data_IF_405040538239
#
_entry.id   IF_405040538239
#
_cell.length_a   1.000
_cell.length_b   1.000
_cell.length_c   1.000
_cell.angle_alpha   90.00
_cell.angle_beta   90.00
_cell.angle_gamma   90.00
#
_symmetry.space_group_name_H-M   'P 1'
#
loop_
_entity.id
_entity.type
_entity.pdbx_description
1 polymer ?
#
# COMPACT_ATOMS: atom_id res chain seq x y z
N UNK A 1 31.40 -3.65 -10.07
CA UNK A 1 32.72 -3.56 -11.49
C UNK A 1 31.70 -2.70 -12.31
N UNK A 2 32.36 -1.32 -12.87
CA UNK A 2 31.35 -0.61 -13.89
C UNK A 2 30.97 -1.03 -15.32
N UNK A 3 29.99 -0.62 -15.75
CA UNK A 3 29.86 -1.02 -16.89
C UNK A 3 28.59 0.74 -17.13
N UNK A 4 29.81 1.03 -18.51
CA UNK A 4 29.08 2.51 -18.98
C UNK A 4 28.54 2.02 -20.67
N UNK A 5 27.80 3.17 -20.70
CA UNK A 5 26.82 3.45 -21.90
C UNK A 5 25.31 3.32 -22.03
N UNK A 6 24.52 4.08 -22.50
CA UNK A 6 25.17 5.67 -23.28
C UNK A 6 23.78 6.24 -23.88
N UNK A 7 23.85 7.65 -23.95
CA UNK A 7 23.05 8.07 -24.81
C UNK A 7 22.05 8.27 -25.81
N UNK A 8 21.36 8.27 -26.29
CA UNK A 8 20.66 8.37 -27.64
C UNK A 8 19.55 8.85 -27.87
N UNK A 9 19.62 10.69 -27.71
CA UNK A 9 18.93 11.81 -28.43
C UNK A 9 18.13 11.36 -29.73
N UNK A 10 16.62 11.48 -30.11
CA UNK A 10 16.17 11.56 -31.07
C UNK A 10 15.19 12.55 -30.79
N UNK A 11 15.68 13.75 -31.14
CA UNK A 11 14.81 15.21 -31.78
C UNK A 11 13.48 14.57 -32.42
N UNK A 12 12.30 15.52 -32.52
CA UNK A 12 11.21 15.28 -33.23
C UNK A 12 10.59 16.52 -32.90
N UNK A 13 10.92 17.57 -34.12
CA UNK A 13 10.70 19.09 -33.78
C UNK A 13 9.13 18.96 -34.58
N UNK A 14 8.20 19.62 -34.61
CA UNK A 14 7.37 20.49 -34.48
C UNK A 14 6.17 21.48 -34.28
N UNK A 15 7.26 23.10 -34.25
CA UNK A 15 6.53 24.27 -33.67
C UNK A 15 5.70 24.51 -35.09
N UNK A 16 4.54 24.60 -34.47
CA UNK A 16 3.60 25.33 -35.93
C UNK A 16 3.00 26.87 -34.95
N UNK A 17 4.04 28.10 -36.07
CA UNK A 17 3.87 29.03 -35.95
C UNK A 17 2.18 29.49 -36.08
N UNK A 18 1.63 30.17 -35.34
CA UNK A 18 0.52 30.62 -35.55
C UNK A 18 0.21 31.85 -36.01
N UNK A 19 -0.16 32.24 -37.01
CA UNK A 19 -0.13 33.19 -37.95
C UNK A 19 -0.86 34.52 -37.38
N UNK A 20 -0.13 35.52 -36.97
CA UNK A 20 -0.77 36.85 -36.53
C UNK A 20 -1.18 37.81 -37.43
N UNK A 21 -2.06 38.02 -37.88
CA UNK A 21 -2.58 39.16 -39.49
C UNK A 21 -2.98 40.60 -38.66
N UNK A 22 -1.56 40.52 -39.66
CA UNK A 22 -1.35 41.80 -39.18
C UNK A 22 -2.55 43.38 -40.33
N UNK A 23 -2.85 44.21 -38.99
CA UNK A 23 -3.88 45.33 -39.90
C UNK A 23 -2.59 46.42 -40.39
N UNK A 24 -3.16 46.86 -41.83
CA UNK A 24 -2.55 47.96 -42.26
C UNK A 24 -2.89 49.18 -41.42
N UNK A 25 -1.93 50.59 -41.43
CA UNK A 25 -2.69 51.49 -42.47
C UNK A 25 -1.58 52.63 -42.77
N UNK A 26 -1.53 53.06 -44.12
CA UNK A 26 -1.48 54.42 -43.70
C UNK A 26 0.29 55.01 -44.39
N UNK A 27 0.17 55.31 -45.59
CA UNK A 27 1.07 55.88 -46.61
C UNK A 27 1.29 57.65 -45.40
N UNK A 28 2.29 57.71 -45.37
CA UNK A 28 2.42 59.37 -44.83
C UNK A 28 4.08 59.33 -44.59
N UNK A 29 4.13 60.57 -45.85
CA UNK A 29 5.74 60.49 -46.53
C UNK A 29 6.40 61.28 -45.21
N UNK A 30 7.56 61.26 -45.04
CA UNK A 30 8.58 62.51 -45.30
C UNK A 30 10.25 61.81 -45.22
N UNK A 31 10.88 62.50 -46.37
CA UNK A 31 12.40 63.29 -46.30
C UNK A 31 13.34 62.92 -44.82
N UNK A 32 14.03 62.39 -44.84
CA UNK A 32 15.12 63.22 -43.83
C UNK A 32 16.21 63.11 -43.96
N UNK A 33 16.60 64.54 -44.17
CA UNK A 33 18.19 65.68 -44.05
C UNK A 33 18.01 66.23 -42.68
N UNK A 34 19.21 66.21 -41.79
CA UNK A 34 19.43 67.04 -40.80
C UNK A 34 19.80 68.05 -40.27
N UNK A 35 19.09 68.51 -39.35
CA UNK A 35 19.72 69.74 -38.48
C UNK A 35 19.31 69.91 -36.87
N UNK A 36 20.64 69.81 -35.89
CA UNK A 36 20.12 70.08 -34.38
C UNK A 36 19.65 71.40 -34.12
N UNK A 37 18.93 71.65 -32.99
CA UNK A 37 19.03 72.42 -32.31
C UNK A 37 17.97 71.60 -31.24
N UNK A 38 18.20 72.41 -29.86
CA UNK A 38 18.19 72.43 -28.57
C UNK A 38 16.41 72.48 -28.06
N UNK A 39 15.93 71.54 -27.72
CA UNK A 39 14.68 71.64 -26.89
C UNK A 39 14.69 70.18 -26.00
N UNK A 40 14.18 70.87 -24.81
CA UNK A 40 14.42 69.76 -23.04
C UNK A 40 13.40 68.39 -23.40
N UNK A 41 13.38 67.50 -23.11
CA UNK A 41 12.88 66.73 -23.13
C UNK A 41 11.48 66.74 -22.26
N UNK A 42 10.12 67.47 -23.11
CA UNK A 42 8.47 67.40 -22.39
C UNK A 42 8.13 66.02 -21.81
N UNK A 43 8.56 66.00 -20.59
CA UNK A 43 7.88 65.06 -19.40
C UNK A 43 6.33 65.16 -19.28
N UNK A 44 5.64 63.86 -20.17
CA UNK A 44 4.20 64.42 -20.43
C UNK A 44 3.22 63.88 -18.90
N UNK A 45 2.95 64.78 -18.11
CA UNK A 45 2.87 65.23 -16.90
C UNK A 45 1.12 64.93 -16.81
N UNK A 46 0.85 64.13 -17.95
CA UNK A 46 -0.28 63.35 -17.81
C UNK A 46 -0.66 62.56 -16.91
N UNK A 47 -1.85 62.78 -15.77
CA UNK A 47 -2.45 62.02 -15.22
C UNK A 47 -3.78 61.36 -15.76
N UNK A 48 -3.36 59.62 -15.70
CA UNK A 48 -3.82 58.66 -16.48
C UNK A 48 -5.31 58.54 -16.44
N UNK A 49 -6.06 59.21 -17.07
CA UNK A 49 -7.22 59.70 -17.10
C UNK A 49 -8.40 58.28 -17.10
N UNK A 50 -9.05 57.86 -16.11
CA UNK A 50 -9.86 56.49 -16.33
C UNK A 50 -11.05 56.69 -17.44
N UNK A 51 -10.53 55.78 -18.39
CA UNK A 51 -11.31 55.76 -19.48
C UNK A 51 -13.30 54.93 -18.82
N UNK A 52 -13.81 56.14 -18.50
CA UNK A 52 -14.84 55.68 -17.85
C UNK A 52 -16.27 55.51 -19.51
N UNK A 53 -15.53 54.55 -20.25
CA UNK A 53 -16.61 54.02 -21.58
C UNK A 53 -17.54 53.30 -20.37
N UNK A 54 -19.26 53.28 -20.52
CA UNK A 54 -20.26 52.24 -20.28
C UNK A 54 -19.86 50.91 -21.03
N UNK A 55 -19.24 50.99 -22.11
CA UNK A 55 -18.79 50.01 -22.81
C UNK A 55 -17.89 48.97 -22.82
N UNK A 56 -16.79 49.21 -21.76
CA UNK A 56 -15.35 49.23 -21.03
C UNK A 56 -16.14 48.80 -19.52
N UNK A 57 -16.45 49.35 -19.06
CA UNK A 57 -17.35 49.25 -17.77
C UNK A 57 -18.46 47.26 -18.09
N UNK A 58 -18.75 47.51 -19.40
CA UNK A 58 -20.05 46.37 -19.37
C UNK A 58 -19.05 45.29 -19.65
N UNK A 59 -17.69 45.30 -20.11
CA UNK A 59 -17.06 44.06 -20.54
C UNK A 59 -16.08 43.94 -19.16
N UNK A 60 -15.70 44.64 -18.61
CA UNK A 60 -15.15 44.25 -17.28
C UNK A 60 -16.04 43.85 -16.07
N UNK A 61 -17.09 44.05 -16.32
CA UNK A 61 -18.36 43.08 -15.37
C UNK A 61 -18.68 42.10 -15.96
N UNK A 62 -18.48 41.86 -17.70
CA UNK A 62 -18.41 40.63 -18.18
C UNK A 62 -17.29 39.17 -18.08
N UNK A 63 -15.95 39.92 -18.08
CA UNK A 63 -14.97 39.05 -17.48
C UNK A 63 -15.07 38.83 -16.22
N UNK A 64 -15.26 39.97 -15.22
CA UNK A 64 -15.19 39.53 -13.72
C UNK A 64 -16.52 38.53 -13.29
N UNK A 65 -17.90 38.73 -13.82
CA UNK A 65 -18.40 37.39 -14.05
C UNK A 65 -18.02 36.45 -14.71
N UNK A 66 -17.04 36.28 -15.39
CA UNK A 66 -16.48 35.33 -16.13
C UNK A 66 -15.28 34.58 -15.04
N UNK A 67 -14.58 35.44 -14.76
CA UNK A 67 -13.66 34.63 -13.75
C UNK A 67 -14.28 34.31 -12.68
N UNK A 68 -14.81 34.83 -11.60
CA UNK A 68 -15.50 34.29 -10.61
C UNK A 68 -16.66 33.16 -10.93
N UNK A 69 -17.06 32.67 -11.99
CA UNK A 69 -17.61 31.44 -12.00
C UNK A 69 -16.62 30.20 -12.80
N UNK A 70 -15.24 30.59 -13.26
CA UNK A 70 -14.05 30.01 -13.47
C UNK A 70 -13.20 29.61 -12.33
N UNK A 71 -13.35 30.74 -11.35
CA UNK A 71 -12.62 30.66 -9.61
C UNK A 71 -13.77 29.82 -9.08
N UNK A 72 -14.92 29.57 -8.83
CA UNK A 72 -15.79 28.46 -8.77
C UNK A 72 -15.75 27.44 -9.31
N UNK A 73 -15.48 27.28 -10.40
CA UNK A 73 -15.65 25.78 -10.90
C UNK A 73 -14.02 25.04 -10.57
N UNK A 74 -13.16 26.19 -10.65
CA UNK A 74 -11.72 25.61 -10.09
C UNK A 74 -11.81 25.20 -8.58
N UNK A 75 -12.61 26.41 -7.66
CA UNK A 75 -12.20 25.75 -6.58
C UNK A 75 -13.17 24.45 -6.10
N UNK A 76 -13.99 24.12 -7.14
CA UNK A 76 -14.56 22.80 -6.97
C UNK A 76 -14.09 21.57 -7.80
N UNK A 77 -13.09 22.07 -8.31
CA UNK A 77 -11.98 20.86 -8.89
C UNK A 77 -10.85 20.12 -7.77
N UNK A 78 -11.28 21.32 -6.79
CA UNK A 78 -9.79 20.48 -5.87
C UNK A 78 -10.77 19.61 -4.86
N UNK A 79 -9.75 18.51 -5.20
CA UNK A 79 -10.25 17.06 -3.87
C UNK A 79 -10.45 17.43 -2.74
N UNK A 80 -9.08 18.61 -2.15
CA UNK A 80 -9.49 19.38 -0.59
C UNK A 80 -10.67 19.55 -0.11
N UNK A 81 -11.30 20.16 -1.32
CA UNK A 81 -12.73 20.88 -1.19
C UNK A 81 -14.23 20.25 -1.05
N UNK A 82 -13.75 18.48 -1.08
CA UNK A 82 -14.52 18.02 -0.08
C UNK A 82 -15.00 17.94 1.24
N UNK A 83 -16.44 17.34 1.17
CA UNK A 83 -16.46 17.23 2.80
C UNK A 83 -15.81 15.99 3.18
N UNK A 84 -15.22 15.90 4.41
CA UNK A 84 -14.94 14.65 5.46
C UNK A 84 -14.98 13.26 4.84
N UNK A 85 -16.13 13.21 5.31
CA UNK A 85 -17.21 11.88 4.58
C UNK A 85 -16.52 11.71 2.88
N UNK A 86 -16.78 12.23 2.05
CA UNK A 86 -16.70 11.55 0.58
C UNK A 86 -15.22 11.84 0.57
N UNK A 87 -14.31 12.85 1.11
CA UNK A 87 -12.47 12.33 1.15
C UNK A 87 -12.82 10.62 1.65
N UNK A 88 -13.05 10.19 2.88
CA UNK A 88 -12.65 9.30 3.26
C UNK A 88 -13.23 8.15 2.66
N UNK A 89 -14.34 8.08 2.08
CA UNK A 89 -15.07 6.74 0.85
C UNK A 89 -14.11 6.74 -0.33
N UNK A 90 -13.53 7.79 -0.75
CA UNK A 90 -12.61 8.15 -1.92
C UNK A 90 -11.85 7.18 -1.80
N UNK A 91 -10.56 7.47 -0.11
CA UNK A 91 -9.80 7.05 0.34
C UNK A 91 -9.63 5.26 0.41
N UNK A 92 -10.97 5.01 1.05
CA UNK A 92 -11.63 3.84 1.31
C UNK A 92 -11.37 2.91 0.21
N UNK A 93 -11.68 3.49 -1.22
CA UNK A 93 -11.34 3.07 -2.26
C UNK A 93 -10.52 2.80 -2.99
N UNK A 94 -9.39 3.16 -2.67
CA UNK A 94 -8.04 2.54 -2.97
C UNK A 94 -7.78 2.03 -2.75
N UNK A 95 -6.41 1.43 -3.40
CA UNK A 95 -5.44 0.19 -2.27
C UNK A 95 -4.77 0.91 -1.56
N UNK A 96 -4.41 0.07 -0.18
CA UNK A 96 -3.50 0.90 0.43
C UNK A 96 -1.94 1.33 0.23
N UNK A 97 -1.35 1.19 -0.76
CA UNK A 97 0.02 1.45 -1.22
C UNK A 97 -0.58 2.68 -1.86
N UNK A 98 -1.62 3.15 -2.41
CA UNK A 98 -1.91 4.22 -3.25
C UNK A 98 -2.25 5.41 -2.04
N UNK A 99 -2.86 5.05 -1.39
CA UNK A 99 -2.93 5.78 0.01
C UNK A 99 -1.77 6.60 0.39
N UNK A 100 -0.55 5.46 0.55
CA UNK A 100 0.38 5.86 1.13
C UNK A 100 1.14 6.61 0.15
N UNK A 101 0.99 6.64 -1.04
CA UNK A 101 1.44 7.44 -1.82
C UNK A 101 0.37 8.96 -1.62
N UNK A 102 -0.92 8.80 -1.84
CA UNK A 102 -1.42 10.57 -1.86
C UNK A 102 -1.15 11.27 -0.20
N UNK A 103 -0.99 10.49 0.30
CA UNK A 103 -0.19 10.94 1.90
C UNK A 103 1.00 11.69 1.96
N UNK A 104 1.91 11.65 0.59
CA UNK A 104 2.72 12.46 0.25
C UNK A 104 2.56 13.52 -0.71
N UNK A 105 1.50 13.37 -1.36
CA UNK A 105 1.03 14.58 -2.20
C UNK A 105 1.10 16.11 -1.77
N UNK A 106 0.58 16.53 -0.47
CA UNK A 106 0.51 17.63 0.07
C UNK A 106 0.75 17.47 1.53
N UNK A 107 0.92 18.56 2.43
CA UNK A 107 0.76 18.22 4.04
C UNK A 107 -0.98 18.16 4.42
N UNK A 108 -1.91 18.62 4.10
CA UNK A 108 -3.26 18.53 4.50
C UNK A 108 -3.56 17.23 3.85
N UNK A 109 -3.20 16.43 3.09
CA UNK A 109 -3.99 14.94 2.92
C UNK A 109 -2.88 14.16 3.91
N UNK A 110 -1.75 14.58 4.11
CA UNK A 110 -0.73 13.88 4.97
C UNK A 110 -1.35 13.77 6.14
N UNK A 111 -1.39 14.90 7.16
CA UNK A 111 -2.42 14.94 8.43
C UNK A 111 -3.39 14.52 8.32
N UNK A 112 -4.69 14.55 7.44
CA UNK A 112 -5.97 14.08 7.56
C UNK A 112 -6.02 12.58 7.61
N UNK A 113 -5.00 11.46 6.70
CA UNK A 113 -4.44 10.43 6.42
C UNK A 113 -4.06 10.38 7.52
N UNK A 114 -3.52 10.82 8.36
CA UNK A 114 -2.99 10.09 9.93
C UNK A 114 -3.93 10.32 10.54
N UNK A 115 -4.79 10.97 10.82
CA UNK A 115 -6.19 11.07 11.96
C UNK A 115 -6.80 10.51 11.43
N UNK A 116 -6.96 9.70 10.30
CA UNK A 116 -8.43 9.01 9.93
C UNK A 116 -7.54 7.28 9.59
N UNK A 117 -6.11 7.28 9.84
CA UNK A 117 -5.75 6.09 9.44
C UNK A 117 -6.27 4.85 9.55
N UNK A 118 -6.89 4.65 10.85
CA UNK A 118 -7.94 3.73 11.06
C UNK A 118 -8.91 3.30 10.81
N UNK A 119 -9.79 3.93 10.06
CA UNK A 119 -11.27 4.42 9.70
C UNK A 119 -10.92 3.93 8.27
N UNK A 120 -9.87 4.58 7.07
CA UNK A 120 -9.24 4.07 5.70
C UNK A 120 -9.17 2.93 5.48
N UNK A 121 -8.45 2.47 6.61
CA UNK A 121 -7.88 0.81 6.42
C UNK A 121 -8.90 -0.32 6.99
N UNK A 122 -9.55 0.38 7.82
CA UNK A 122 -10.77 -0.45 8.13
C UNK A 122 -11.79 -0.97 6.96
N UNK A 123 -11.99 0.19 6.43
CA UNK A 123 -13.03 0.48 5.21
C UNK A 123 -12.27 -0.12 4.44
N UNK A 124 -10.98 -0.12 3.85
CA UNK A 124 -10.61 -1.08 2.70
C UNK A 124 -10.13 -2.38 3.02
N UNK A 125 -10.03 -3.04 4.43
CA UNK A 125 -9.46 -3.84 4.81
C UNK A 125 -11.47 -4.85 4.33
N UNK A 126 -12.27 -4.45 4.91
CA UNK A 126 -13.37 -4.72 4.61
C UNK A 126 -14.30 -5.08 3.41
N UNK A 127 -13.84 -4.15 2.75
CA UNK A 127 -13.69 -4.36 1.19
C UNK A 127 -13.05 -4.99 0.29
N UNK A 128 -11.91 -4.94 0.12
CA UNK A 128 -10.88 -5.81 -0.57
C UNK A 128 -10.02 -7.11 0.07
N UNK A 129 -10.01 -6.71 1.44
CA UNK A 129 -9.20 -7.97 2.21
C UNK A 129 -9.82 -8.40 3.17
N UNK A 130 -11.03 -8.62 3.04
CA UNK A 130 -11.73 -9.52 4.23
C UNK A 130 -11.52 -10.67 4.83
N UNK A 131 -11.11 -11.66 3.49
CA UNK A 131 -10.78 -13.45 3.91
C UNK A 131 -9.90 -13.19 4.66
N UNK A 132 -8.63 -12.16 3.81
CA UNK A 132 -7.18 -12.08 4.60
C UNK A 132 -6.99 -12.18 6.07
N UNK A 133 -7.91 -10.90 6.07
CA UNK A 133 -7.84 -10.06 7.78
C UNK A 133 -8.25 -11.09 8.90
N UNK A 134 -9.56 -12.25 8.19
CA UNK A 134 -9.78 -13.07 9.04
C UNK A 134 -8.71 -14.48 9.60
N UNK A 135 -7.86 -14.84 8.83
CA UNK A 135 -6.50 -15.45 8.55
C UNK A 135 -5.62 -14.68 9.66
N UNK A 136 -5.22 -13.90 8.83
CA UNK A 136 -4.03 -13.24 9.60
C UNK A 136 -4.05 -12.19 10.44
N UNK A 137 -4.48 -12.07 11.70
CA UNK A 137 -4.86 -11.27 12.90
C UNK A 137 -3.86 -11.08 13.06
N UNK A 138 -3.37 -9.51 13.85
CA UNK A 138 -2.06 -9.10 14.25
C UNK A 138 -1.99 -9.61 16.08
N UNK A 139 -0.86 -9.79 16.22
CA UNK A 139 -0.23 -9.91 17.54
C UNK A 139 -0.41 -8.60 18.19
N UNK A 140 -1.30 -8.97 19.64
CA UNK A 140 -1.12 -8.09 20.66
C UNK A 140 -0.38 -6.93 21.68
N UNK A 141 -0.04 -6.06 21.52
CA UNK A 141 0.79 -5.41 22.24
C UNK A 141 0.64 -5.58 23.77
N UNK A 142 2.00 -5.95 24.22
CA UNK A 142 2.02 -6.64 25.34
C UNK A 142 1.85 -5.37 26.56
N UNK A 143 1.05 -4.08 26.12
CA UNK A 143 0.70 -2.82 26.84
C UNK A 143 -0.45 -2.86 27.06
N UNK A 144 -1.05 -3.95 25.98
CA UNK A 144 -2.91 -3.79 25.66
C UNK A 144 -2.90 -4.87 26.82
N UNK A 145 -2.18 -6.09 27.11
CA UNK A 145 -2.79 -7.41 27.89
C UNK A 145 -3.00 -6.75 29.65
N UNK A 146 -3.71 -7.58 30.28
CA UNK A 146 -3.86 -7.34 31.50
C UNK A 146 -2.25 -7.46 32.60
N UNK A 147 -1.61 -6.07 33.07
CA UNK A 147 -0.37 -6.13 34.08
C UNK A 147 -0.61 -7.72 34.70
N UNK A 148 -1.44 -7.96 35.46
CA UNK A 148 -1.45 -9.43 35.82
C UNK A 148 -0.84 -10.08 35.42
N UNK A 149 -0.95 -10.52 34.37
CA UNK A 149 -0.44 -11.64 32.89
C UNK A 149 0.97 -10.97 32.92
N UNK A 150 1.59 -10.28 32.95
CA UNK A 150 2.82 -10.24 32.01
C UNK A 150 3.91 -10.98 32.91
N UNK A 151 3.74 -10.80 34.60
CA UNK A 151 4.60 -12.08 35.06
C UNK A 151 4.80 -13.37 34.07
N UNK A 152 3.56 -13.97 34.33
CA UNK A 152 3.56 -15.31 33.58
C UNK A 152 3.92 -15.35 32.37
N UNK A 153 4.00 -14.06 31.21
CA UNK A 153 4.15 -14.23 30.09
C UNK A 153 5.42 -14.05 29.69
N UNK A 154 6.39 -13.40 30.54
CA UNK A 154 7.89 -13.23 30.78
C UNK A 154 8.28 -13.90 31.36
N UNK A 155 7.86 -14.66 31.95
CA UNK A 155 8.77 -15.67 32.68
C UNK A 155 9.82 -16.55 31.63
N UNK A 156 11.06 -16.71 32.16
CA UNK A 156 12.30 -17.36 31.49
C UNK A 156 11.77 -18.58 31.22
N UNK A 157 11.31 -19.56 32.27
CA UNK A 157 10.80 -21.03 32.14
C UNK A 157 10.13 -21.14 30.66
N UNK A 158 8.94 -20.32 30.90
CA UNK A 158 7.79 -20.05 29.52
C UNK A 158 8.54 -19.85 28.11
N UNK A 159 8.94 -18.45 28.45
CA UNK A 159 10.00 -18.61 27.25
C UNK A 159 11.10 -19.43 26.55
N UNK A 160 11.60 -20.54 27.72
CA UNK A 160 12.44 -21.00 26.79
C UNK A 160 11.69 -22.38 26.49
N UNK A 161 10.50 -22.92 27.00
CA UNK A 161 9.68 -23.74 26.12
C UNK A 161 8.91 -23.27 24.81
N UNK A 162 8.62 -22.08 25.03
CA UNK A 162 8.32 -21.33 23.28
C UNK A 162 9.15 -21.01 22.41
N UNK A 163 10.43 -21.23 22.87
CA UNK A 163 11.75 -21.26 22.10
C UNK A 163 11.85 -22.94 20.98
N UNK A 164 11.18 -23.63 22.25
CA UNK A 164 11.43 -24.78 21.36
C UNK A 164 10.88 -24.73 19.76
N UNK A 165 9.56 -24.51 20.00
CA UNK A 165 8.75 -23.93 18.28
C UNK A 165 9.95 -22.75 17.51
N UNK A 166 10.86 -22.41 17.90
CA UNK A 166 11.42 -21.50 16.97
C UNK A 166 12.86 -22.18 16.66
N UNK A 167 13.39 -23.25 16.90
CA UNK A 167 14.31 -23.85 16.53
C UNK A 167 14.55 -24.49 14.95
N UNK A 168 13.44 -24.46 14.60
CA UNK A 168 12.46 -25.00 13.10
C UNK A 168 13.12 -24.39 12.05
N UNK A 169 13.02 -22.83 12.48
CA UNK A 169 12.36 -21.23 11.39
C UNK A 169 14.07 -20.83 10.58
N UNK A 170 14.27 -20.92 9.71
CA UNK A 170 15.37 -19.98 9.44
C UNK A 170 14.92 -18.90 8.91
N UNK A 171 13.55 -18.60 8.36
CA UNK A 171 13.52 -17.33 7.83
C UNK A 171 12.38 -16.54 8.72
N UNK A 172 11.99 -17.07 9.96
CA UNK A 172 11.50 -16.40 10.80
C UNK A 172 12.02 -15.33 11.90
N UNK A 173 11.47 -14.22 12.15
CA UNK A 173 12.48 -13.38 13.39
C UNK A 173 11.91 -14.01 14.49
N UNK A 174 12.90 -14.19 15.55
CA UNK A 174 12.04 -14.27 16.79
C UNK A 174 11.46 -12.65 17.50
N UNK A 175 9.90 -13.17 17.98
CA UNK A 175 9.10 -12.51 18.23
C UNK A 175 9.89 -11.58 19.68
N UNK A 176 9.47 -10.58 19.85
CA UNK A 176 10.02 -8.99 21.05
C UNK A 176 9.09 -9.33 21.97
N UNK A 177 9.25 -9.58 23.19
CA UNK A 177 8.66 -10.38 24.07
C UNK A 177 8.30 -9.29 25.10
N UNK A 178 9.26 -8.44 25.08
CA UNK A 178 8.67 -6.91 25.65
C UNK A 178 7.86 -5.88 25.45
N UNK A 179 8.08 -6.11 24.02
CA UNK A 179 6.36 -5.12 23.06
C UNK A 179 5.54 -5.89 23.03
N UNK A 180 5.36 -7.47 22.25
CA UNK A 180 4.74 -8.11 21.93
C UNK A 180 4.24 -8.87 23.16
N UNK A 181 2.66 -9.41 23.09
CA UNK A 181 2.22 -10.47 23.57
C UNK A 181 3.04 -11.69 23.55
N UNK A 182 3.36 -12.51 24.15
CA UNK A 182 4.15 -14.07 23.93
C UNK A 182 2.62 -15.42 24.01
N UNK A 183 2.11 -14.99 23.92
CA UNK A 183 0.62 -15.89 24.20
C UNK A 183 0.63 -17.04 23.18
N UNK A 184 0.85 -17.83 22.65
CA UNK A 184 0.63 -19.14 22.09
C UNK A 184 -0.14 -18.74 19.93
N UNK A 185 -1.04 -17.91 20.53
CA UNK A 185 -2.00 -17.46 19.55
C UNK A 185 -1.30 -16.18 18.65
N UNK A 186 -0.56 -15.07 19.90
CA UNK A 186 -0.16 -14.05 19.43
C UNK A 186 1.71 -14.77 19.09
N UNK A 187 2.09 -15.81 19.01
CA UNK A 187 3.60 -16.05 18.48
C UNK A 187 2.89 -16.74 17.09
N UNK A 188 1.94 -17.15 16.88
CA UNK A 188 1.25 -17.67 15.88
C UNK A 188 0.67 -16.94 14.58
N UNK A 189 0.46 -15.94 15.32
CA UNK A 189 0.26 -14.49 14.09
C UNK A 189 1.41 -14.18 13.65
N UNK A 190 2.50 -13.67 14.71
CA UNK A 190 3.74 -13.38 14.26
C UNK A 190 4.35 -13.99 13.32
N UNK A 191 4.63 -15.54 13.57
CA UNK A 191 5.27 -16.24 12.41
C UNK A 191 4.63 -16.10 10.72
N UNK A 192 2.96 -16.35 11.06
CA UNK A 192 2.07 -16.25 10.04
C UNK A 192 2.35 -14.87 8.98
N UNK A 193 2.84 -14.01 10.02
CA UNK A 193 3.07 -12.42 9.20
C UNK A 193 4.29 -12.31 8.58
N UNK A 194 5.32 -12.82 9.31
CA UNK A 194 6.62 -13.42 9.03
C UNK A 194 7.00 -13.98 7.54
N UNK A 195 6.15 -15.11 7.47
CA UNK A 195 6.06 -16.05 6.18
C UNK A 195 5.04 -15.13 4.94
N UNK A 196 4.57 -14.34 5.37
CA UNK A 196 3.99 -13.81 3.49
C UNK A 196 4.57 -12.56 3.53
N UNK A 197 5.73 -11.84 4.33
CA UNK A 197 6.79 -11.10 3.65
C UNK A 197 8.01 -11.73 3.38
N UNK A 198 8.46 -12.79 3.62
CA UNK A 198 9.39 -13.36 3.15
C UNK A 198 9.16 -14.23 1.80
N UNK A 199 7.38 -14.82 1.84
CA UNK A 199 6.83 -15.42 0.64
C UNK A 199 7.00 -14.46 -0.46
N UNK A 200 6.50 -12.82 -0.08
CA UNK A 200 6.43 -12.32 -0.82
C UNK A 200 7.44 -11.53 -1.61
N UNK A 201 9.02 -11.33 -0.66
CA UNK A 201 10.17 -11.12 -1.17
C UNK A 201 11.03 -12.14 -2.28
N UNK A 202 10.24 -13.33 -1.90
CA UNK A 202 10.84 -14.54 -2.66
C UNK A 202 9.95 -14.79 -4.26
N UNK A 203 8.76 -13.64 -4.36
CA UNK A 203 7.99 -14.14 -5.29
C UNK A 203 8.06 -13.79 -6.76
N UNK A 204 9.44 -12.96 -6.47
CA UNK A 204 10.05 -12.74 -8.04
C UNK A 204 10.99 -13.92 -8.64
N UNK A 205 11.62 -14.54 -7.70
CA UNK A 205 12.66 -15.49 -7.78
C UNK A 205 11.39 -16.79 -8.10
N UNK A 206 10.59 -16.90 -7.59
CA UNK A 206 9.44 -18.09 -7.74
C UNK A 206 8.90 -18.04 -9.38
N UNK A 207 8.52 -16.76 -9.72
CA UNK A 207 7.82 -16.37 -11.21
C UNK A 207 8.57 -16.50 -12.14
N UNK A 208 10.06 -16.14 -11.92
CA UNK A 208 11.21 -16.51 -12.58
C UNK A 208 11.77 -17.75 -12.77
N UNK A 209 11.83 -18.75 -11.94
CA UNK A 209 12.17 -19.76 -11.53
C UNK A 209 13.60 -19.77 -10.98
N UNK A 210 13.60 -18.95 -10.74
CA UNK A 210 15.44 -18.94 -10.02
C UNK A 210 15.64 -19.53 -8.61
N UNK A 211 16.41 -20.04 -8.44
CA UNK A 211 16.18 -20.79 -7.41
C UNK A 211 16.62 -19.79 -5.87
N UNK A 212 16.00 -19.85 -5.16
CA UNK A 212 16.10 -19.51 -3.51
C UNK A 212 17.40 -19.68 -2.83
N UNK A 213 18.18 -18.99 -2.83
CA UNK A 213 19.65 -19.02 -2.29
C UNK A 213 19.18 -20.05 -0.91
N UNK A 214 19.46 -21.34 -0.55
CA UNK A 214 19.65 -21.92 0.39
C UNK A 214 20.33 -21.86 1.73
N UNK A 215 19.91 -21.68 2.79
CA UNK A 215 21.08 -21.43 3.94
C UNK A 215 21.57 -23.38 4.80
N UNK A 216 22.50 -23.37 4.88
CA UNK A 216 22.99 -24.55 5.39
C UNK A 216 22.98 -24.87 6.80
N UNK A 217 22.54 -25.74 7.17
CA UNK A 217 22.38 -26.19 8.73
C UNK A 217 23.22 -26.12 9.78
N UNK A 218 23.51 -24.61 10.36
CA UNK A 218 23.92 -24.31 11.38
C UNK A 218 24.76 -23.23 10.91
N UNK A 219 24.12 -22.58 10.01
CA UNK A 219 25.44 -21.02 9.18
C UNK A 219 24.27 -20.25 9.67
N UNK A 220 24.57 -19.22 10.08
CA UNK A 220 23.60 -17.96 9.68
C UNK A 220 24.28 -16.71 8.90
N UNK A 221 23.59 -16.30 7.55
CA UNK A 221 23.95 -15.71 6.43
C UNK A 221 23.64 -14.69 6.92
N UNK A 222 24.57 -13.07 7.40
CA UNK A 222 24.33 -11.51 6.93
C UNK A 222 22.94 -11.18 6.15
N UNK A 223 23.15 -11.98 5.03
CA UNK A 223 21.50 -11.22 3.99
C UNK A 223 20.32 -11.72 4.73
N UNK A 224 20.18 -13.07 5.59
CA UNK A 224 19.14 -13.70 5.84
C UNK A 224 18.92 -13.02 7.42
N UNK A 225 19.70 -12.39 7.93
CA UNK A 225 19.38 -11.69 9.57
C UNK A 225 19.13 -10.48 8.91
N UNK A 226 19.43 -9.60 8.02
CA UNK A 226 18.81 -8.32 7.80
C UNK A 226 17.04 -8.62 6.91
N UNK A 227 17.11 -9.39 6.44
CA UNK A 227 16.19 -9.43 5.36
C UNK A 227 14.77 -9.82 6.59
N UNK A 228 15.12 -11.00 7.78
CA UNK A 228 14.31 -11.21 8.95
C UNK A 228 14.42 -9.90 9.86
N UNK A 229 15.54 -8.97 10.08
CA UNK A 229 14.99 -7.83 10.90
C UNK A 229 14.18 -6.79 10.09
N UNK A 230 14.27 -6.56 8.96
CA UNK A 230 13.39 -6.12 8.08
C UNK A 230 12.00 -6.28 7.86
N UNK A 231 11.67 -7.79 8.07
CA UNK A 231 10.13 -8.33 8.37
C UNK A 231 9.42 -7.55 9.69
N UNK A 232 10.75 -7.66 10.50
CA UNK A 232 9.85 -7.62 11.69
C UNK A 232 9.76 -5.70 12.01
N UNK A 233 10.55 -5.20 11.48
CA UNK A 233 10.34 -4.14 11.54
C UNK A 233 9.07 -3.36 11.28
N UNK A 234 8.72 -4.48 9.85
CA UNK A 234 7.34 -3.92 8.88
C UNK A 234 6.20 -4.24 9.91
N UNK A 235 6.36 -5.59 10.65
CA UNK A 235 5.12 -6.15 11.40
C UNK A 235 4.73 -5.03 12.68
N UNK A 236 6.25 -4.97 13.53
CA UNK A 236 6.24 -3.76 14.69
C UNK A 236 5.14 -2.71 14.02
N UNK A 237 5.75 -1.92 13.13
CA UNK A 237 5.20 -1.02 12.17
C UNK A 237 3.34 -1.11 11.81
N UNK A 238 2.99 -2.58 11.35
CA UNK A 238 1.79 -3.19 11.18
C UNK A 238 0.79 -3.25 12.41
N UNK A 239 1.43 -3.67 13.82
CA UNK A 239 0.64 -3.80 14.96
C UNK A 239 0.39 -2.32 15.32
N UNK A 240 0.91 -1.48 14.89
CA UNK A 240 0.83 0.36 15.45
C UNK A 240 -0.36 0.78 14.24
N UNK A 241 0.12 0.64 12.97
CA UNK A 241 -0.38 1.26 12.15
C UNK A 241 -0.99 0.37 10.90
N UNK A 242 -2.48 0.28 11.14
CA UNK A 242 -3.49 0.28 10.61
C UNK A 242 -3.36 0.02 8.59
N UNK A 243 -3.13 1.16 8.82
CA UNK A 243 -2.43 1.53 6.91
C UNK A 243 -1.35 0.23 6.35
N UNK A 244 -0.27 0.29 7.30
CA UNK A 244 0.74 -1.00 7.19
C UNK A 244 0.51 -2.01 7.17
N UNK A 245 -0.38 -2.60 7.74
CA UNK A 245 -1.33 -3.96 8.25
C UNK A 245 -2.21 -4.18 7.05
N UNK A 246 -2.93 -3.17 6.16
CA UNK A 246 -3.52 -3.05 5.16
C UNK A 246 -3.13 -3.70 3.48
N UNK A 247 -1.66 -2.86 3.76
CA UNK A 247 -0.29 -2.89 2.72
C UNK A 247 0.03 -4.52 2.97
N UNK A 248 0.19 -4.94 3.87
CA UNK A 248 0.36 -6.30 4.08
C UNK A 248 -0.46 -7.63 3.68
N UNK A 249 -1.81 -7.41 3.53
CA UNK A 249 -2.84 -8.27 3.28
C UNK A 249 -2.95 -7.95 1.68
N UNK A 250 -2.38 -6.33 1.28
CA UNK A 250 -2.51 -6.26 -0.41
C UNK A 250 -1.03 -7.13 -0.45
N UNK A 251 -0.30 -7.01 -0.22
CA UNK A 251 0.96 -7.80 -0.53
C UNK A 251 1.22 -9.39 -0.76
N UNK A 252 0.04 -9.91 0.37
CA UNK A 252 0.21 -11.17 0.26
C UNK A 252 -1.17 -11.99 -0.53
N UNK A 253 -2.34 -10.90 -1.00
CA UNK A 253 -2.60 -11.26 -2.25
C UNK A 253 -2.01 -11.31 -3.09
N UNK A 254 -1.59 -10.09 -3.74
CA UNK A 254 -0.41 -9.92 -4.68
C UNK A 254 0.19 -11.30 -4.62
N UNK A 255 1.05 -12.02 -3.81
CA UNK A 255 1.19 -13.04 -3.87
C UNK A 255 0.85 -14.03 -4.09
N UNK A 256 -0.27 -14.46 -4.15
CA UNK A 256 -1.53 -15.19 -3.96
C UNK A 256 -1.85 -15.01 -5.20
N UNK A 257 -2.17 -14.44 -5.97
CA UNK A 257 -2.47 -14.52 -7.20
C UNK A 257 -1.10 -14.39 -8.27
N UNK A 258 -0.06 -13.95 -7.49
CA UNK A 258 1.15 -14.43 -8.25
C UNK A 258 1.09 -16.27 -8.36
N UNK A 259 0.96 -16.53 -7.25
CA UNK A 259 1.25 -17.94 -7.13
C UNK A 259 -0.01 -18.57 -8.27
N UNK A 260 -0.99 -18.40 -7.81
CA UNK A 260 -2.26 -19.06 -8.77
C UNK A 260 -1.88 -19.18 -10.34
N UNK A 261 -1.78 -17.91 -10.58
CA UNK A 261 -1.66 -17.23 -12.24
C UNK A 261 -0.48 -18.04 -12.48
N UNK A 262 1.04 -18.24 -11.76
CA UNK A 262 2.15 -19.15 -12.24
C UNK A 262 1.80 -20.41 -12.40
N UNK A 263 1.02 -21.17 -11.25
CA UNK A 263 0.17 -22.38 -11.98
C UNK A 263 -0.04 -22.73 -12.94
N UNK A 264 -1.48 -21.68 -13.05
CA UNK A 264 -2.28 -21.64 -14.30
C UNK A 264 -1.61 -21.77 -15.86
N UNK A 265 -0.15 -21.11 -16.17
CA UNK A 265 0.40 -20.87 -17.20
C UNK A 265 1.25 -22.17 -17.15
N UNK A 266 1.69 -23.25 -15.83
CA UNK A 266 2.04 -24.20 -15.90
C UNK A 266 1.21 -25.24 -16.81
N UNK A 267 0.01 -25.44 -16.12
CA UNK A 267 -1.01 -26.71 -16.06
C UNK A 267 -1.29 -26.52 -17.77
N UNK A 268 -1.33 -25.14 -18.74
CA UNK A 268 -1.78 -24.90 -19.63
C UNK A 268 -0.50 -25.65 -20.78
N UNK A 269 0.87 -25.84 -20.67
CA UNK A 269 1.73 -26.34 -21.01
C UNK A 269 2.24 -27.63 -21.04
N UNK A 270 1.33 -28.64 -19.48
CA UNK A 270 1.65 -29.57 -19.44
C UNK A 270 0.46 -30.71 -19.09
N UNK A 271 -0.88 -30.17 -19.86
CA UNK A 271 -1.68 -31.07 -20.22
C UNK A 271 -2.76 -32.11 -18.98
N UNK A 272 -2.05 -31.73 -18.02
CA UNK A 272 -2.55 -31.79 -16.93
C UNK A 272 -3.61 -31.16 -16.03
N UNK A 273 -5.02 -31.38 -15.97
CA UNK A 273 -6.04 -30.62 -15.67
C UNK A 273 -5.88 -30.87 -13.79
N UNK A 274 -4.63 -30.69 -13.13
CA UNK A 274 -5.30 -30.22 -12.13
C UNK A 274 -6.53 -30.11 -11.77
N UNK A 275 -6.81 -30.63 -10.90
CA UNK A 275 -8.46 -30.00 -9.74
C UNK A 275 -7.79 -28.54 -9.24
N UNK A 276 -8.03 -27.84 -9.97
CA UNK A 276 -7.88 -26.08 -9.35
C UNK A 276 -8.71 -25.58 -7.98
N UNK A 277 -7.49 -25.53 -7.11
CA UNK A 277 -7.97 -25.25 -5.73
C UNK A 277 -8.48 -24.22 -5.29
N UNK A 278 -8.41 -23.07 -6.40
CA UNK A 278 -8.83 -21.64 -6.54
C UNK A 278 -9.20 -21.15 -7.88
N UNK A 279 -10.56 -21.44 -8.42
CA UNK A 279 -10.94 -20.97 -9.82
C UNK A 279 -11.43 -19.21 -9.96
N UNK A 280 -9.80 -18.95 -10.35
CA UNK A 280 -9.92 -17.98 -9.83
C UNK A 280 -9.95 -16.94 -11.57
N UNK A 281 -10.43 -16.07 -11.74
CA UNK A 281 -10.59 -15.33 -13.34
C UNK A 281 -9.83 -14.21 -13.38
N UNK A 282 -9.25 -14.39 -15.15
CA UNK A 282 -8.43 -13.09 -14.77
C UNK A 282 -9.22 -11.60 -14.35
N UNK A 283 -10.55 -11.29 -14.47
CA UNK A 283 -11.10 -10.53 -14.08
C UNK A 283 -10.92 -10.14 -11.96
N UNK A 284 -11.15 -11.51 -11.78
CA UNK A 284 -11.06 -11.35 -10.41
C UNK A 284 -9.32 -10.98 -9.73
N UNK A 285 -8.27 -10.99 -10.76
CA UNK A 285 -7.10 -10.97 -10.52
C UNK A 285 -6.62 -9.66 -10.88
N UNK A 286 -7.20 -8.45 -11.23
CA UNK A 286 -7.48 -7.51 -11.81
C UNK A 286 -8.07 -6.49 -10.89
N UNK A 287 -9.53 -7.36 -10.24
CA UNK A 287 -10.11 -6.54 -9.19
C UNK A 287 -9.54 -6.35 -8.22
N UNK A 288 -8.30 -7.15 -7.44
CA UNK A 288 -7.72 -7.06 -6.22
C UNK A 288 -8.20 -7.34 -5.12
N UNK A 289 -9.40 -8.10 -5.22
CA UNK A 289 -10.31 -8.09 -3.86
C UNK A 289 -9.99 -9.74 -3.49
N UNK A 290 -10.34 -10.24 -2.56
CA UNK A 290 -9.73 -11.73 -1.63
C UNK A 290 -11.20 -12.70 -1.75
N UNK A 291 -12.19 -12.16 -2.86
CA UNK A 291 -13.89 -12.60 -2.39
C UNK A 291 -13.48 -14.10 -3.10
N UNK A 292 -12.83 -14.50 -4.61
CA UNK A 292 -12.39 -15.90 -4.82
C UNK A 292 -11.98 -16.46 -3.96
N UNK A 293 -11.22 -16.36 -2.79
CA UNK A 293 -10.64 -16.95 -1.59
C UNK A 293 -11.85 -17.67 -0.70
N UNK A 294 -13.15 -17.46 -0.87
CA UNK A 294 -14.26 -18.00 -0.28
C UNK A 294 -14.64 -18.71 -1.00
N UNK A 295 -14.38 -19.10 -2.24
CA UNK A 295 -14.54 -20.19 -3.20
C UNK A 295 -14.21 -21.76 -2.32
N UNK A 296 -14.97 -22.90 -2.51
CA UNK A 296 -14.35 -24.01 -1.88
C UNK A 296 -12.88 -24.93 -2.68
N UNK A 297 -12.47 -24.67 -1.24
CA UNK A 297 -10.87 -25.03 -1.70
C UNK A 297 -10.25 -26.06 -0.92
N UNK A 298 -9.26 -26.96 -0.44
CA UNK A 298 -8.44 -27.44 0.42
C UNK A 298 -8.20 -26.62 1.46
N UNK A 299 -8.40 -26.84 2.83
CA UNK A 299 -7.62 -26.00 4.03
C UNK A 299 -5.97 -26.12 3.68
N UNK A 300 -5.58 -24.83 3.95
CA UNK A 300 -3.81 -25.22 4.01
C UNK A 300 -3.45 -24.44 5.18
N UNK A 301 -3.51 -25.75 5.95
CA UNK A 301 -2.89 -26.13 7.39
C UNK A 301 -1.26 -25.47 7.43
N UNK A 302 -0.96 -26.69 6.67
CA UNK A 302 0.92 -27.07 6.80
C UNK A 302 1.47 -25.23 6.79
N UNK A 303 2.30 -25.66 7.47
CA UNK A 303 2.52 -24.01 7.81
C UNK A 303 4.53 -25.09 6.75
N UNK A 304 4.85 -23.58 6.32
CA UNK A 304 6.16 -23.86 5.37
C UNK A 304 7.44 -23.68 6.44
N UNK A 305 8.07 -24.47 6.50
CA UNK A 305 8.81 -25.00 7.55
C UNK A 305 10.37 -24.28 6.78
N UNK A 306 10.49 -24.73 5.88
CA UNK A 306 11.66 -24.52 4.49
C UNK A 306 10.90 -23.24 3.13
N UNK A 307 11.85 -22.97 3.16
CA UNK A 307 11.73 -21.89 1.53
C UNK A 307 11.51 -22.81 0.43
N UNK A 308 12.04 -23.96 0.67
CA UNK A 308 11.60 -25.11 -0.69
C UNK A 308 10.28 -25.30 -0.48
N UNK A 309 9.39 -25.11 0.32
CA UNK A 309 8.01 -25.64 0.22
C UNK A 309 7.50 -24.49 -0.45
N UNK A 310 7.91 -23.60 -0.41
CA UNK A 310 7.34 -22.41 -1.60
C UNK A 310 7.00 -22.40 -2.69
N UNK A 311 7.67 -23.67 -3.03
CA UNK A 311 7.53 -24.31 -4.49
C UNK A 311 6.06 -24.53 -5.24
N UNK A 312 5.70 -26.03 -3.94
CA UNK A 312 4.48 -26.36 -3.66
C UNK A 312 3.33 -25.60 -2.87
N UNK A 313 3.63 -24.55 -2.58
CA UNK A 313 2.56 -23.98 -2.26
C UNK A 313 1.61 -23.15 -3.36
N UNK A 314 0.36 -23.35 -3.55
CA UNK A 314 -0.56 -22.60 -4.23
C UNK A 314 -1.44 -21.49 -3.44
N UNK A 315 -1.49 -21.30 -2.15
CA UNK A 315 -2.25 -20.52 -1.40
C UNK A 315 -2.05 -20.90 0.08
N UNK A 316 -1.68 -19.72 0.79
CA UNK A 316 -1.29 -19.93 2.27
C UNK A 316 -2.43 -18.95 2.75
N UNK A 317 -3.48 -19.95 3.16
CA UNK A 317 -4.51 -18.75 4.29
C UNK A 317 -4.64 -20.04 5.87
N UNK A 318 -3.95 -19.74 6.57
CA UNK A 318 -3.78 -20.65 7.91
C UNK A 318 -5.04 -19.98 8.59
N UNK A 319 -5.46 -20.36 9.77
CA UNK A 319 -6.60 -20.43 10.69
C UNK A 319 -8.06 -20.70 10.17
N UNK A 320 -7.94 -21.33 8.70
CA UNK A 320 -9.19 -21.45 8.73
C UNK A 320 -9.45 -22.92 8.05
N UNK A 321 -10.75 -23.58 8.10
CA UNK A 321 -11.50 -24.81 8.16
C UNK A 321 -12.63 -24.94 6.98
N UNK A 322 -12.65 -25.45 6.22
CA UNK A 322 -14.21 -25.70 5.25
C UNK A 322 -14.87 -26.66 6.19
N UNK A 323 -15.83 -26.61 6.62
CA UNK A 323 -17.07 -27.03 7.37
C UNK A 323 -17.80 -27.85 6.06
N UNK A 324 -18.24 -29.01 5.93
CA UNK A 324 -18.85 -29.84 5.04
C UNK A 324 -20.15 -29.69 5.02
N UNK A 325 -20.57 -29.41 6.92
CA UNK A 325 -21.81 -29.64 7.42
C UNK A 325 -22.74 -28.03 6.81
N UNK A 326 -21.96 -26.72 7.18
CA UNK A 326 -22.42 -25.61 7.25
C UNK A 326 -21.73 -24.98 5.85
N UNK A 327 -21.23 -25.63 4.84
CA UNK A 327 -20.58 -25.62 3.47
C UNK A 327 -20.23 -23.95 3.48
N UNK A 328 -19.35 -23.82 4.47
CA UNK A 328 -18.83 -22.16 4.75
C UNK A 328 -17.35 -22.81 5.57
N UNK A 329 -16.40 -21.27 5.02
CA UNK A 329 -15.31 -21.42 5.85
C UNK A 329 -15.81 -20.89 7.52
N UNK A 330 -14.81 -21.84 7.94
CA UNK A 330 -14.94 -21.60 9.94
C UNK A 330 -13.53 -20.76 10.25
N UNK A 331 -13.30 -19.75 10.81
CA UNK A 331 -11.95 -18.91 10.86
C UNK A 331 -11.67 -18.88 13.01
N UNK A 332 -10.68 -19.59 13.24
CA UNK A 332 -10.81 -20.09 14.58
C UNK A 332 -10.19 -18.63 15.43
N UNK A 333 -9.15 -18.19 15.31
CA UNK A 333 -8.77 -16.76 15.30
C UNK A 333 -9.10 -15.46 15.43
N UNK A 334 -10.13 -15.82 14.65
CA UNK A 334 -10.59 -14.30 14.32
C UNK A 334 -11.78 -13.60 15.85
N UNK A 335 -11.97 -14.50 16.85
CA UNK A 335 -13.21 -14.05 17.59
C UNK A 335 -12.61 -13.59 18.88
N UNK A 336 -10.95 -13.30 19.00
CA UNK A 336 -10.23 -13.15 20.09
C UNK A 336 -10.41 -13.71 21.26
N UNK A 337 -11.50 -14.76 21.33
CA UNK A 337 -11.03 -15.74 22.65
C UNK A 337 -9.98 -16.55 22.55
N UNK A 338 -9.18 -16.65 21.83
CA UNK A 338 -8.47 -17.80 21.87
C UNK A 338 -6.87 -17.26 22.56
N UNK A 339 -7.10 -16.03 22.56
CA UNK A 339 -5.84 -14.76 23.03
C UNK A 339 -6.02 -14.89 24.71
N UNK A 340 -7.51 -14.72 24.73
CA UNK A 340 -7.72 -14.93 25.80
C UNK A 340 -7.50 -16.21 27.18
N UNK A 341 -7.58 -17.15 25.91
CA UNK A 341 -7.61 -18.06 26.85
C UNK A 341 -6.23 -18.88 26.50
N UNK A 342 -5.42 -17.99 25.74
CA UNK A 342 -3.83 -18.71 26.04
C UNK A 342 -3.21 -17.64 27.28
N UNK A 343 -3.46 -16.71 27.20
CA UNK A 343 -3.13 -15.47 28.50
C UNK A 343 -3.54 -16.26 29.86
N UNK A 344 -5.02 -16.81 29.41
CA UNK A 344 -5.10 -17.37 31.15
C UNK A 344 -4.40 -18.74 31.45
N UNK A 345 -4.22 -19.26 30.28
CA UNK A 345 -3.43 -20.80 30.68
C UNK A 345 -1.98 -20.31 31.12
N UNK A 346 -1.41 -19.31 30.37
CA UNK A 346 -0.24 -18.77 30.98
C UNK A 346 -0.06 -18.82 32.16
N UNK A 347 -1.00 -17.68 32.31
CA UNK A 347 -1.40 -17.40 33.98
C UNK A 347 -1.34 -18.57 35.23
N UNK A 348 -2.13 -19.38 34.76
CA UNK A 348 -2.33 -20.87 35.34
C UNK A 348 -1.61 -21.56 35.83
N UNK A 349 -0.26 -21.22 35.01
CA UNK A 349 0.80 -22.65 34.83
C UNK A 349 2.37 -21.89 34.97
N UNK A 350 2.05 -20.55 34.97
CA UNK A 350 3.50 -19.48 35.41
C UNK A 350 3.49 -18.52 36.18
N UNK A 351 2.50 -18.31 36.86
CA UNK A 351 2.03 -17.12 37.56
C UNK A 351 3.18 -17.33 39.09
N UNK A 352 3.77 -18.68 39.28
CA UNK A 352 4.50 -18.91 40.43
C UNK A 352 5.87 -18.85 40.59
#
# INVERSE_FOLDING_TARGET
MPVVLSNAATEFTTSKELHRPTRPPGKDVVKKVDSIDDEEPLVDTTVILPLHSKKLDRLNKKQAKKSVKLAEKQALASVLRLPAELLLQVLGALQPRDVLVVRQVNVALNEFIKEHEYVIAKDIISQRYWTLHRCFPLPILLAKVDPAAHFALLNPRRQKLMALHKKAYQHIPAIDQEKLCTCTTCIYAWNHLCLILDLAHWQKNLNSRQPIPMIARHETSEWNQELMSHHATIIDRAVTKHLTYAVLLQMHLETIVGTILRRIKQAGKAGAVEERLYQMSDAEAVCGNDTFLEKNGPPSYEFPYHRDNYYGLEVYLPNRKWSKEKKQWLYYLFHGRQHEQDVGWAVLHFSS
#
